data_IF_471652244464
#
_entry.id   IF_471652244464
#
_cell.length_a   1.000
_cell.length_b   1.000
_cell.length_c   1.000
_cell.angle_alpha   90.00
_cell.angle_beta   90.00
_cell.angle_gamma   90.00
#
_symmetry.space_group_name_H-M   'P 1'
#
loop_
_entity.id
_entity.type
_entity.pdbx_description
1 polymer ?
#
# COMPACT_ATOMS: atom_id res chain seq x y z
N UNK A 1 -9.62 6.58 9.03
CA UNK A 1 -8.68 5.69 7.88
C UNK A 1 -8.62 6.50 6.96
N UNK A 2 -6.93 7.07 6.92
CA UNK A 2 -5.59 7.62 6.30
C UNK A 2 -4.84 7.26 5.09
N UNK A 3 -4.88 7.97 4.20
CA UNK A 3 -3.77 7.80 3.27
C UNK A 3 -2.50 8.66 3.88
N UNK A 4 -1.40 8.03 4.18
CA UNK A 4 -0.44 8.32 5.10
C UNK A 4 0.93 8.86 3.75
N UNK A 5 1.14 10.02 3.88
CA UNK A 5 1.92 10.82 3.02
C UNK A 5 3.06 10.30 3.56
N UNK A 6 4.36 9.47 2.90
CA UNK A 6 6.10 10.20 4.11
C UNK A 6 6.73 10.46 2.50
N UNK A 7 7.70 11.10 2.66
CA UNK A 7 8.78 11.18 1.46
C UNK A 7 9.94 10.50 2.55
N UNK A 8 10.82 9.86 1.70
CA UNK A 8 11.44 8.34 2.35
C UNK A 8 12.90 9.24 1.37
N UNK A 9 14.06 9.17 1.67
CA UNK A 9 15.35 9.49 1.20
C UNK A 9 15.52 8.02 0.31
N UNK A 10 16.28 7.77 -0.56
CA UNK A 10 16.45 6.33 -1.51
C UNK A 10 17.17 5.37 -0.73
N UNK A 11 18.08 6.11 -0.04
CA UNK A 11 19.39 5.08 0.97
C UNK A 11 17.87 4.57 2.30
N UNK A 12 17.09 4.80 2.43
CA UNK A 12 16.61 4.64 3.59
C UNK A 12 15.28 3.53 3.11
N UNK A 13 14.97 3.63 1.81
CA UNK A 13 13.67 3.01 1.01
C UNK A 13 13.76 1.35 1.46
N UNK A 14 14.77 0.83 2.12
CA UNK A 14 14.60 -0.63 1.78
C UNK A 14 14.33 -0.63 3.52
N UNK A 15 14.98 0.05 4.70
CA UNK A 15 14.51 0.00 6.04
C UNK A 15 13.11 0.68 6.24
N UNK A 16 12.56 1.42 5.52
CA UNK A 16 11.30 2.31 5.24
C UNK A 16 10.00 1.06 5.25
N UNK A 17 10.68 -0.26 3.87
CA UNK A 17 9.60 -1.17 3.67
C UNK A 17 9.94 -2.71 4.42
N UNK A 18 10.55 -2.67 5.23
CA UNK A 18 10.90 -3.70 6.30
C UNK A 18 9.87 -3.25 7.56
N UNK A 19 9.99 -1.66 7.84
CA UNK A 19 9.17 -0.68 8.92
C UNK A 19 7.36 -1.40 8.45
N UNK A 20 7.45 -0.83 7.32
CA UNK A 20 5.70 -1.29 6.65
C UNK A 20 5.40 -2.33 6.67
N UNK A 21 5.99 -3.33 6.31
CA UNK A 21 6.34 -5.11 6.26
C UNK A 21 5.49 -5.29 7.60
N UNK A 22 6.54 -5.21 8.88
CA UNK A 22 6.32 -5.44 10.02
C UNK A 22 5.08 -4.86 10.50
N UNK A 23 4.65 -3.44 10.30
CA UNK A 23 3.01 -3.13 10.67
C UNK A 23 1.76 -3.58 9.60
N UNK A 24 1.75 -4.35 8.46
CA UNK A 24 1.04 -5.29 7.88
C UNK A 24 0.90 -4.29 6.93
N UNK A 25 2.05 -3.60 6.29
CA UNK A 25 1.25 -3.21 4.87
C UNK A 25 2.76 -3.78 3.84
N UNK A 26 1.96 -3.96 2.74
CA UNK A 26 2.36 -4.59 1.40
C UNK A 26 2.51 -3.79 0.25
N UNK A 27 3.69 -3.69 -0.03
CA UNK A 27 3.61 -3.30 -1.42
C UNK A 27 2.54 -3.41 -1.98
N UNK A 28 1.80 -2.32 -3.16
CA UNK A 28 1.00 -2.42 -4.60
C UNK A 28 1.35 -3.95 -5.40
N UNK A 29 2.92 -3.18 -5.96
CA UNK A 29 3.91 -4.80 -6.29
C UNK A 29 3.46 -5.99 -6.47
N UNK A 30 3.66 -6.22 -5.00
CA UNK A 30 3.65 -7.45 -4.31
C UNK A 30 2.02 -7.63 -4.39
N UNK A 31 1.12 -6.79 -3.79
CA UNK A 31 -0.33 -7.61 -4.22
C UNK A 31 -1.03 -7.34 -5.25
N UNK A 32 -0.40 -6.76 -6.48
CA UNK A 32 -0.80 -7.02 -7.74
C UNK A 32 -0.03 -8.49 -8.07
N UNK A 33 1.26 -8.50 -8.20
CA UNK A 33 1.74 -10.17 -8.15
C UNK A 33 1.32 -10.91 -7.97
N UNK A 34 0.13 -11.18 -6.74
CA UNK A 34 -0.61 -11.62 -5.90
C UNK A 34 -1.78 -11.73 -6.21
N UNK A 35 -1.98 -11.38 -7.45
CA UNK A 35 -3.63 -11.19 -8.08
C UNK A 35 -4.62 -10.41 -7.44
N UNK A 36 -4.25 -9.27 -6.91
CA UNK A 36 -5.27 -8.13 -6.38
C UNK A 36 -5.05 -7.07 -7.18
N UNK A 37 -5.90 -6.31 -7.30
CA UNK A 37 -5.96 -4.79 -8.67
C UNK A 37 -5.34 -3.65 -7.78
N UNK A 38 -4.55 -3.39 -8.01
CA UNK A 38 -4.01 -1.86 -7.35
C UNK A 38 -4.38 -0.75 -7.46
N UNK A 39 -5.40 -0.68 -8.56
CA UNK A 39 -6.17 0.22 -8.94
C UNK A 39 -7.44 0.25 -8.08
N UNK A 40 -8.12 -0.55 -8.14
CA UNK A 40 -9.47 -0.78 -6.84
C UNK A 40 -8.72 -0.66 -5.53
N UNK A 41 -7.73 -1.18 -5.28
CA UNK A 41 -6.93 -0.81 -3.81
C UNK A 41 -7.01 0.68 -3.48
N UNK A 42 -6.71 1.24 -4.62
CA UNK A 42 -6.22 2.95 -4.98
C UNK A 42 -7.53 3.40 -4.72
N UNK A 43 -8.46 2.99 -5.56
CA UNK A 43 -9.87 3.73 -5.12
C UNK A 43 -10.33 3.62 -3.61
N UNK A 44 -10.09 2.40 -3.47
CA UNK A 44 -10.80 1.76 -1.93
C UNK A 44 -9.98 2.45 -0.71
N UNK A 45 -8.29 3.07 -1.12
CA UNK A 45 -7.62 4.06 -0.38
C UNK A 45 -8.49 5.53 -0.51
N UNK A 46 -8.30 5.76 -1.60
CA UNK A 46 -9.37 7.40 -1.65
C UNK A 46 -10.58 7.75 -1.10
N UNK A 47 -11.35 6.28 -0.93
CA UNK A 47 -12.97 6.45 -0.46
C UNK A 47 -12.65 6.20 0.81
N UNK A 48 -11.61 6.61 1.51
CA UNK A 48 -11.58 5.96 2.99
C UNK A 48 -11.68 4.26 3.31
N UNK A 49 -11.76 3.49 2.97
CA UNK A 49 -12.11 2.09 2.67
C UNK A 49 -11.08 1.15 3.21
N UNK A 50 -9.66 1.66 2.92
CA UNK A 50 -8.71 1.03 3.29
C UNK A 50 -7.04 1.39 3.45
N UNK A 51 -6.72 1.63 4.26
CA UNK A 51 -5.42 2.12 5.04
C UNK A 51 -4.29 2.23 3.93
N UNK A 52 -3.85 2.99 3.82
CA UNK A 52 -2.73 3.20 2.47
C UNK A 52 -1.40 3.98 2.90
N UNK A 53 -0.58 3.82 2.73
CA UNK A 53 0.68 4.75 2.46
C UNK A 53 1.69 5.16 1.59
N UNK A 54 1.31 6.13 0.99
CA UNK A 54 2.00 6.86 -0.46
C UNK A 54 3.24 7.39 0.25
N UNK A 55 4.23 6.70 -0.42
CA UNK A 55 5.60 6.61 -0.38
C UNK A 55 6.85 7.96 -1.68
N UNK A 56 6.71 8.74 -1.37
CA UNK A 56 7.46 9.21 -2.07
C UNK A 56 9.25 9.25 -2.23
N UNK A 57 9.49 8.52 -2.93
CA UNK A 57 10.79 8.49 -2.86
C UNK A 57 11.85 9.31 -4.10
N UNK A 58 12.68 10.38 -3.58
CA UNK A 58 13.00 11.00 -5.28
C UNK A 58 11.29 11.29 -5.49
N UNK A 59 11.95 11.07 -7.34
CA UNK A 59 10.88 10.96 -8.47
C UNK A 59 10.01 10.03 -8.64
N UNK A 60 10.09 9.04 -8.04
CA UNK A 60 8.86 7.78 -7.84
C UNK A 60 8.39 7.93 -6.80
N UNK A 61 6.66 7.03 -6.62
CA UNK A 61 5.85 7.12 -5.91
C UNK A 61 5.30 5.79 -5.48
N UNK A 62 5.45 5.02 -4.58
CA UNK A 62 5.11 3.41 -4.16
C UNK A 62 4.06 4.00 -3.25
N UNK A 63 3.34 2.65 -3.16
CA UNK A 63 1.80 2.60 -2.49
C UNK A 63 2.17 1.00 -1.61
N UNK A 64 1.90 1.17 -0.55
CA UNK A 64 1.43 0.37 0.49
C UNK A 64 0.11 0.32 0.84
N UNK A 65 -0.52 -1.03 1.26
CA UNK A 65 -1.58 -0.43 1.26
C UNK A 65 -1.78 -2.39 2.58
N UNK A 66 -2.57 -1.78 3.97
CA UNK A 66 -2.77 -3.15 4.50
C UNK A 66 -3.54 -4.29 4.61
N UNK A 67 -2.41 -4.80 4.56
CA UNK A 67 -2.59 -6.52 3.83
C UNK A 67 -3.83 -6.92 4.21
N UNK A 68 -4.03 -6.85 5.47
CA UNK A 68 -5.67 -7.46 5.90
C UNK A 68 -6.93 -7.42 5.09
N UNK A 69 -6.73 -5.66 5.12
CA UNK A 69 -7.84 -5.30 4.43
C UNK A 69 -7.87 -4.97 3.23
N UNK A 70 -6.55 -5.72 2.16
CA UNK A 70 -6.45 -5.91 0.88
C UNK A 70 -7.01 -6.84 1.02
N UNK A 71 -6.71 -8.03 1.23
CA UNK A 71 -7.14 -9.96 1.65
C UNK A 71 -8.66 -9.58 1.71
N UNK A 72 -9.04 -8.90 2.37
CA UNK A 72 -10.62 -8.60 3.03
C UNK A 72 -11.97 -7.96 1.73
N UNK A 73 -11.17 -6.94 1.13
CA UNK A 73 -11.31 -6.76 -0.02
C UNK A 73 -11.79 -7.55 -1.26
N UNK A 74 -10.40 -8.20 -1.36
CA UNK A 74 -10.87 -9.33 -2.58
C UNK A 74 -11.55 -10.33 -2.07
N UNK A 75 -11.79 -10.76 -1.15
CA UNK A 75 -12.79 -11.72 -0.92
C UNK A 75 -14.03 -11.24 -0.65
N UNK A 76 -14.31 -9.82 -0.86
CA UNK A 76 -15.73 -9.52 -1.08
C UNK A 76 -16.01 -8.95 -2.49
N UNK A 77 -14.54 -9.54 -3.13
CA UNK A 77 -14.67 -8.65 -4.54
C UNK A 77 -14.68 -7.77 -5.24
N UNK A 78 -14.42 -6.72 -3.88
CA UNK A 78 -13.80 -5.45 -3.78
C UNK A 78 -12.31 -5.12 -4.84
N UNK A 79 -11.58 -5.78 -4.44
CA UNK A 79 -10.05 -5.92 -5.27
C UNK A 79 -9.60 -7.03 -6.06
#
# INVERSE_FOLDING_TARGET
MAIKRVEVDRRDCQLYRNYLKRGGFISASYLSVSGLDAVRLKKLAVQGKLDAVRCAIGKSVRWYYSEKQAELAHLRGEA
#
